data_IF_669151016482
#
_entry.id   IF_669151016482
#
_cell.length_a   1.000
_cell.length_b   1.000
_cell.length_c   1.000
_cell.angle_alpha   90.00
_cell.angle_beta   90.00
_cell.angle_gamma   90.00
#
_symmetry.space_group_name_H-M   'P 1'
#
loop_
_entity.id
_entity.type
_entity.pdbx_description
1 polymer ?
#
# COMPACT_ATOMS: atom_id res chain seq x y z
N UNK A 1 -10.38 -12.03 -9.69
CA UNK A 1 -10.15 -10.67 -8.66
C UNK A 1 -8.62 -11.05 -8.86
N UNK A 2 -7.94 -10.46 -9.48
CA UNK A 2 -6.38 -9.89 -9.24
C UNK A 2 -6.04 -8.28 -9.20
N UNK A 3 -6.85 -7.53 -9.27
CA UNK A 3 -6.63 -6.19 -9.49
C UNK A 3 -6.42 -5.70 -8.76
N UNK A 4 -6.95 -5.75 -7.78
CA UNK A 4 -7.20 -5.36 -5.73
C UNK A 4 -5.18 -6.00 -5.38
N UNK A 5 -5.05 -6.98 -6.17
CA UNK A 5 -3.58 -7.26 -5.40
C UNK A 5 -2.00 -6.48 -5.79
N UNK A 6 -2.37 -5.62 -6.69
CA UNK A 6 -1.22 -4.97 -7.60
C UNK A 6 -1.38 -3.17 -7.44
N UNK A 7 -2.49 -2.56 -6.68
CA UNK A 7 -3.37 -1.66 -6.57
C UNK A 7 -1.91 -0.34 -6.72
N UNK A 8 -1.17 -0.57 -6.00
CA UNK A 8 0.42 0.63 -6.14
C UNK A 8 1.21 0.10 -7.15
N UNK A 9 1.34 -0.88 -7.96
CA UNK A 9 1.94 -1.25 -8.72
C UNK A 9 1.23 -0.92 -10.21
N UNK A 10 -0.23 -0.74 -10.40
CA UNK A 10 -0.61 -0.09 -11.14
C UNK A 10 -0.96 1.60 -11.25
N UNK A 11 -1.06 2.32 -9.88
CA UNK A 11 -0.99 3.41 -9.84
C UNK A 11 0.41 3.92 -10.77
N UNK A 12 1.79 3.15 -10.24
CA UNK A 12 3.15 3.59 -10.94
C UNK A 12 2.49 2.99 -12.66
N UNK A 13 2.82 2.27 -12.78
CA UNK A 13 2.37 1.81 -14.10
C UNK A 13 1.63 2.58 -15.28
N UNK A 14 0.36 3.15 -14.47
CA UNK A 14 -0.15 4.56 -15.63
C UNK A 14 0.55 5.13 -15.94
N UNK A 15 1.78 5.62 -15.04
CA UNK A 15 2.55 7.06 -15.62
C UNK A 15 4.26 6.57 -16.06
N UNK A 16 4.08 5.65 -15.33
CA UNK A 16 5.92 4.73 -15.72
C UNK A 16 5.92 3.86 -16.76
N UNK A 17 6.71 3.79 -17.97
CA UNK A 17 7.24 2.87 -18.83
C UNK A 17 7.85 3.19 -20.04
N UNK A 18 7.55 1.82 -20.55
CA UNK A 18 7.82 2.40 -22.53
C UNK A 18 6.65 3.52 -22.61
N UNK A 19 6.33 4.17 -23.40
CA UNK A 19 5.37 5.19 -24.09
C UNK A 19 4.55 5.54 -22.97
N UNK A 20 4.74 6.31 -21.49
CA UNK A 20 4.11 6.60 -20.70
C UNK A 20 4.77 7.62 -20.54
N UNK A 21 4.25 8.53 -19.44
CA UNK A 21 4.44 10.08 -19.07
C UNK A 21 5.97 9.99 -18.51
N UNK A 22 6.71 8.95 -17.86
CA UNK A 22 8.12 9.22 -17.81
C UNK A 22 8.91 7.60 -18.26
N UNK A 23 9.80 7.70 -18.28
CA UNK A 23 10.72 5.99 -17.95
C UNK A 23 10.78 6.35 -16.80
N UNK A 24 11.53 4.85 -16.30
CA UNK A 24 12.06 4.54 -15.01
C UNK A 24 12.90 5.43 -14.69
N UNK A 25 13.86 5.92 -15.36
CA UNK A 25 15.18 6.58 -15.13
C UNK A 25 14.12 8.17 -14.43
N UNK A 26 13.51 8.76 -15.18
CA UNK A 26 13.13 10.21 -15.25
C UNK A 26 12.13 10.02 -13.97
N UNK A 27 11.71 8.95 -13.75
CA UNK A 27 10.62 9.25 -12.43
C UNK A 27 11.43 8.49 -11.54
N UNK A 28 13.05 7.76 -11.39
CA UNK A 28 12.92 7.24 -10.05
C UNK A 28 14.29 8.96 -9.74
N UNK A 29 14.72 9.60 -10.67
CA UNK A 29 14.84 11.32 -10.70
C UNK A 29 13.77 12.28 -9.76
N UNK A 30 12.76 11.78 -9.96
CA UNK A 30 11.87 12.28 -9.05
C UNK A 30 10.74 12.09 -8.00
N UNK A 31 11.45 10.89 -8.13
CA UNK A 31 10.06 10.32 -6.69
C UNK A 31 11.85 10.32 -5.57
N UNK A 32 11.75 11.43 -4.32
CA UNK A 32 12.22 11.46 -3.53
C UNK A 32 11.34 12.53 -2.28
N UNK A 33 11.68 11.42 -1.37
CA UNK A 33 10.71 11.42 -0.20
C UNK A 33 11.33 12.98 0.52
N UNK A 34 10.19 14.20 0.51
CA UNK A 34 10.84 15.49 0.86
C UNK A 34 11.58 15.45 2.50
N UNK A 35 11.06 14.21 3.45
CA UNK A 35 11.25 14.21 4.72
C UNK A 35 12.39 13.57 5.17
N UNK A 36 12.99 12.73 3.84
CA UNK A 36 14.09 12.05 4.50
C UNK A 36 15.52 11.87 3.28
N UNK A 37 14.50 12.26 2.45
CA UNK A 37 15.65 12.64 1.03
C UNK A 37 15.87 11.17 0.61
N UNK A 38 15.21 9.97 1.16
CA UNK A 38 14.71 8.78 0.42
C UNK A 38 14.28 8.73 -1.36
N UNK A 39 15.21 8.14 -2.25
CA UNK A 39 14.84 8.34 -3.24
C UNK A 39 14.97 6.77 -4.14
N UNK A 40 14.44 5.70 -4.57
CA UNK A 40 14.13 4.74 -4.62
C UNK A 40 14.77 4.68 -6.17
N UNK A 41 15.75 3.70 -6.18
CA UNK A 41 16.96 3.32 -7.52
C UNK A 41 16.29 3.18 -8.60
N UNK A 42 16.17 3.60 -9.68
CA UNK A 42 15.83 3.16 -10.93
C UNK A 42 15.47 1.44 -11.09
N UNK A 43 15.86 0.82 -10.38
CA UNK A 43 16.30 -1.13 -10.97
C UNK A 43 15.09 -1.47 -9.54
N UNK A 44 14.80 -0.47 -8.39
CA UNK A 44 13.46 -0.52 -7.69
C UNK A 44 12.41 -0.62 -8.71
N UNK A 45 12.17 1.19 -9.02
CA UNK A 45 11.21 1.57 -9.99
C UNK A 45 10.78 0.21 -11.08
N UNK A 46 12.06 -0.24 -11.60
CA UNK A 46 11.78 -1.34 -12.58
C UNK A 46 11.23 -2.61 -12.11
N UNK A 47 11.60 -3.07 -11.06
CA UNK A 47 11.04 -4.03 -10.22
C UNK A 47 8.93 -4.23 -9.82
N UNK A 48 9.07 -2.24 -9.50
CA UNK A 48 7.74 -1.99 -8.80
C UNK A 48 6.42 -2.13 -10.71
N UNK A 49 6.93 -1.57 -11.79
CA UNK A 49 6.46 -1.75 -12.92
C UNK A 49 6.08 -3.19 -13.65
N UNK A 50 7.72 -3.96 -13.49
CA UNK A 50 7.31 -5.31 -14.12
C UNK A 50 6.74 -6.45 -13.04
N UNK A 51 5.95 -6.24 -12.09
CA UNK A 51 5.28 -6.47 -11.22
C UNK A 51 6.21 -7.47 -10.40
N UNK A 52 7.58 -7.41 -10.37
CA UNK A 52 8.31 -8.08 -9.33
C UNK A 52 8.46 -7.71 -7.93
N UNK A 53 8.64 -8.83 -6.94
CA UNK A 53 8.49 -8.46 -5.92
C UNK A 53 9.32 -7.61 -4.93
N UNK A 54 8.58 -6.67 -4.39
CA UNK A 54 9.16 -5.72 -3.54
C UNK A 54 8.86 -5.40 -2.05
N UNK A 55 9.65 -4.50 -1.43
CA UNK A 55 9.42 -4.17 -0.05
C UNK A 55 8.25 -2.93 -0.11
N UNK A 56 7.15 -2.91 0.20
CA UNK A 56 6.13 -1.40 0.57
C UNK A 56 7.39 -0.98 1.99
N UNK A 57 7.46 0.16 1.82
CA UNK A 57 8.00 0.84 2.72
C UNK A 57 7.41 2.36 3.03
N UNK A 58 7.01 3.15 4.41
CA UNK A 58 6.35 4.37 4.28
C UNK A 58 7.57 5.40 3.76
N UNK A 59 8.90 5.68 3.43
CA UNK A 59 9.71 6.26 2.90
C UNK A 59 9.48 6.01 1.26
N UNK A 60 9.35 4.84 0.88
CA UNK A 60 8.57 4.28 -0.32
C UNK A 60 7.51 5.05 -1.23
N UNK A 61 7.03 4.66 -0.43
CA UNK A 61 4.81 5.42 -0.34
C UNK A 61 5.27 7.30 -0.20
N UNK A 62 5.90 7.48 0.51
CA UNK A 62 6.33 9.25 0.31
C UNK A 62 6.76 9.55 -0.72
N UNK A 63 7.93 8.89 -1.25
CA UNK A 63 8.63 9.04 -2.68
C UNK A 63 7.76 8.74 -3.83
N UNK A 64 6.76 7.86 -3.87
CA UNK A 64 6.34 7.30 -5.09
C UNK A 64 4.73 8.77 -5.15
N UNK A 65 4.44 9.22 -3.94
CA UNK A 65 3.53 10.26 -4.16
C UNK A 65 4.20 11.51 -4.86
N UNK A 66 5.61 12.04 -4.38
CA UNK A 66 6.25 13.17 -4.48
C UNK A 66 6.67 12.79 -5.92
N UNK A 67 6.56 11.75 -6.62
CA UNK A 67 7.39 11.37 -7.85
C UNK A 67 5.89 11.34 -8.81
N UNK A 68 4.94 10.47 -8.39
CA UNK A 68 3.83 11.00 -9.39
C UNK A 68 2.75 11.95 -9.25
N UNK A 69 3.00 12.99 -8.25
CA UNK A 69 2.78 14.70 -7.85
C UNK A 69 1.06 13.93 -7.27
N UNK A 70 1.07 13.31 -6.61
CA UNK A 70 -0.34 12.80 -5.86
C UNK A 70 -0.28 13.04 -4.34
N UNK A 71 -1.35 13.22 -3.48
CA UNK A 71 -1.46 13.48 -2.10
C UNK A 71 -1.05 11.98 -2.11
N UNK A 72 0.33 11.67 -0.78
CA UNK A 72 0.50 10.81 0.17
C UNK A 72 -0.56 10.43 0.49
N UNK A 73 -1.68 10.21 1.04
CA UNK A 73 -2.95 9.42 1.51
C UNK A 73 -3.45 8.39 0.70
N UNK A 74 -3.39 8.96 -1.24
CA UNK A 74 -3.76 7.95 -1.84
C UNK A 74 -3.14 7.08 -2.20
N UNK A 75 -1.94 7.39 -2.31
CA UNK A 75 -0.69 6.49 -2.82
C UNK A 75 -0.66 5.44 -1.32
N UNK A 76 -0.92 6.14 -0.09
CA UNK A 76 -0.82 4.94 1.05
C UNK A 76 -2.13 3.82 1.10
N UNK A 77 -3.04 4.59 0.36
CA UNK A 77 -4.17 3.75 0.52
C UNK A 77 -4.13 2.50 -0.62
N UNK A 78 -3.56 2.83 -2.04
CA UNK A 78 -3.76 2.06 -2.66
C UNK A 78 -1.74 0.53 -2.30
N UNK A 79 -1.30 0.75 -1.56
CA UNK A 79 -0.40 0.40 -0.94
C UNK A 79 -0.80 -0.13 0.16
N UNK A 80 -1.22 -0.03 1.00
CA UNK A 80 -2.01 -0.84 1.52
C UNK A 80 -3.44 -1.84 1.29
N UNK A 81 -3.83 -1.40 0.18
CA UNK A 81 -4.74 -2.42 -0.36
C UNK A 81 -3.57 -3.57 -1.23
N UNK A 82 -2.69 -3.08 -1.65
CA UNK A 82 -1.60 -4.08 -2.60
C UNK A 82 -1.29 -4.89 -1.52
N UNK A 83 -0.74 -4.37 0.42
CA UNK A 83 -0.29 -5.39 0.87
C UNK A 83 -1.14 -6.44 1.74
N UNK A 84 -2.56 -5.95 2.19
CA UNK A 84 -3.54 -6.34 3.01
C UNK A 84 -4.54 -7.17 1.90
N UNK A 85 -4.32 -6.74 0.96
CA UNK A 85 -5.24 -7.75 -0.10
C UNK A 85 -6.49 -8.04 0.25
N UNK A 86 -7.63 -7.48 0.22
CA UNK A 86 -9.26 -7.45 0.55
C UNK A 86 -9.77 -8.86 -0.68
N UNK A 87 -9.85 -9.74 0.19
CA UNK A 87 -11.00 -11.08 -0.53
C UNK A 87 -11.81 -10.75 -0.08
N UNK A 88 -12.83 -9.81 -0.82
CA UNK A 88 -14.68 -9.61 -0.81
C UNK A 88 -14.62 -11.11 -0.64
N UNK A 89 -14.93 -11.76 -0.07
CA UNK A 89 -15.78 -13.04 0.17
C UNK A 89 -17.49 -12.83 0.73
N UNK A 90 -18.33 -12.64 0.10
CA UNK A 90 -19.84 -12.45 -0.14
C UNK A 90 -20.67 -13.40 0.90
N UNK A 91 -20.58 -12.98 2.03
CA UNK A 91 -21.36 -13.80 3.00
C UNK A 91 -22.79 -14.29 2.35
N UNK A 92 -22.94 -15.32 1.59
CA UNK A 92 -24.39 -15.60 1.32
C UNK A 92 -25.67 -16.22 2.46
N UNK A 93 -25.22 -16.06 3.55
CA UNK A 93 -26.01 -16.67 5.01
C UNK A 93 -25.83 -15.35 6.17
N UNK A 94 -27.02 -14.98 6.95
CA UNK A 94 -26.94 -14.10 7.84
C UNK A 94 -27.10 -12.44 7.43
N UNK A 95 -27.64 -11.67 8.35
CA UNK A 95 -27.55 -10.25 8.73
C UNK A 95 -26.30 -9.79 7.65
N UNK A 96 -26.40 -8.65 7.16
CA UNK A 96 -25.26 -7.97 6.68
C UNK A 96 -24.27 -7.13 7.85
N UNK A 97 -23.12 -8.16 7.97
CA UNK A 97 -22.07 -7.89 8.54
C UNK A 97 -20.93 -7.75 7.93
N UNK A 98 -20.32 -6.78 7.33
CA UNK A 98 -19.15 -7.00 6.74
C UNK A 98 -17.88 -7.21 7.91
N UNK A 99 -17.43 -8.46 7.32
CA UNK A 99 -16.44 -9.44 8.48
C UNK A 99 -14.99 -9.13 7.63
N UNK A 100 -14.38 -8.21 8.33
CA UNK A 100 -13.01 -7.65 8.08
C UNK A 100 -11.93 -8.72 8.55
N UNK A 101 -11.49 -9.66 7.71
CA UNK A 101 -10.35 -10.53 8.21
C UNK A 101 -9.56 -10.53 7.76
N UNK A 102 -7.97 -9.47 8.78
CA UNK A 102 -6.69 -9.62 7.88
C UNK A 102 -5.79 -10.35 8.74
N UNK A 103 -5.75 -10.67 7.45
CA UNK A 103 -4.95 -11.93 6.83
C UNK A 103 -3.10 -11.64 7.17
N UNK A 104 -3.09 -12.24 8.79
CA UNK A 104 -1.62 -12.50 8.99
C UNK A 104 -0.69 -11.23 8.80
N UNK A 105 -0.96 -10.05 9.78
CA UNK A 105 -0.01 -9.15 9.70
C UNK A 105 0.67 -9.36 11.02
N UNK A 106 1.96 -10.35 10.80
CA UNK A 106 2.98 -9.90 11.10
C UNK A 106 3.64 -9.82 12.69
N UNK A 107 3.32 -11.58 13.23
CA UNK A 107 4.37 -11.17 14.48
C UNK A 107 3.68 -10.84 16.12
N UNK A 108 3.47 -11.69 17.12
CA UNK A 108 2.56 -11.67 18.01
C UNK A 108 4.18 -10.86 18.70
N UNK A 109 3.61 -9.34 19.28
CA UNK A 109 4.50 -8.62 19.10
C UNK A 109 3.53 -8.01 20.52
N UNK A 110 4.44 -7.50 22.05
CA UNK A 110 3.48 -7.12 22.83
C UNK A 110 3.07 -6.19 23.09
N UNK A 111 3.29 -5.14 21.55
CA UNK A 111 3.52 -3.69 21.33
C UNK A 111 1.73 -3.68 20.42
N UNK A 112 1.89 -5.10 19.54
CA UNK A 112 0.43 -4.82 18.60
C UNK A 112 -0.68 -5.44 19.51
N UNK A 113 -0.49 -6.16 20.58
CA UNK A 113 -1.38 -6.76 21.65
C UNK A 113 -1.54 -5.93 22.44
N UNK A 114 -0.73 -4.78 22.79
CA UNK A 114 -1.87 -3.69 23.48
C UNK A 114 -2.47 -2.04 22.67
N UNK A 115 -2.18 -2.49 21.74
CA UNK A 115 -3.18 -1.86 20.43
C UNK A 115 -4.21 -2.39 20.07
N UNK A 116 -4.02 -3.50 20.05
CA UNK A 116 -5.77 -4.65 19.58
C UNK A 116 -6.57 -4.29 21.47
N UNK A 117 -5.75 -4.56 22.35
CA UNK A 117 -6.78 -4.16 23.53
C UNK A 117 -7.05 -3.02 23.87
N UNK A 118 -6.62 -1.98 23.40
CA UNK A 118 -7.01 -0.90 23.61
C UNK A 118 -8.21 -0.41 22.68
N UNK A 119 -8.02 -0.77 21.44
CA UNK A 119 -9.14 -0.74 20.79
C UNK A 119 -10.54 -1.62 21.00
N UNK A 120 -10.40 -2.44 21.30
CA UNK A 120 -11.35 -3.56 21.95
C UNK A 120 -12.25 -2.78 22.97
N UNK A 121 -11.31 -2.33 24.12
CA UNK A 121 -11.79 -1.71 25.41
C UNK A 121 -12.79 -0.16 24.91
N UNK A 122 -12.18 0.84 23.70
CA UNK A 122 -13.54 1.53 23.15
C UNK A 122 -14.05 1.31 22.70
N UNK A 123 -13.84 0.01 21.48
CA UNK A 123 -15.45 -0.37 21.58
C UNK A 123 -16.85 -1.41 22.21
N UNK A 124 -15.85 -1.36 23.65
CA UNK A 124 -17.04 -1.75 24.72
C UNK A 124 -17.47 -0.65 24.96
N UNK A 125 -17.03 0.03 25.37
CA UNK A 125 -17.59 1.81 25.87
C UNK A 125 -18.80 1.97 24.93
N UNK A 126 -19.31 2.42 23.63
CA UNK A 126 -20.10 2.33 22.51
C UNK A 126 -21.23 1.64 22.43
N UNK A 127 -21.45 0.48 23.55
CA UNK A 127 -22.35 -0.44 23.54
C UNK A 127 -22.78 -0.28 24.62
#
# INVERSE_FOLDING_TARGET
MLEQRDALTELVKSQVGEGKRWSTREFAARAEDPETGYAPGKSLIAKIINDQGYNITAQLVSALAAGLGLPRPVVGAAAHLQLIGYTEEELTEGAPATLIRTLDAGGDTPKARAVAERWQAEAQTEA
#
